data_IF_571724685918
#
_entry.id   IF_571724685918
#
_cell.length_a   1.000
_cell.length_b   1.000
_cell.length_c   1.000
_cell.angle_alpha   90.00
_cell.angle_beta   90.00
_cell.angle_gamma   90.00
#
_symmetry.space_group_name_H-M   'P 1'
#
loop_
_entity.id
_entity.type
_entity.pdbx_description
1 polymer ?
#
# COMPACT_ATOMS: atom_id res chain seq x y z
N UNK A 1 -2.02 -14.59 0.76
CA UNK A 1 -1.35 -13.54 1.24
C UNK A 1 -2.50 -12.60 1.22
N UNK A 2 -3.10 -11.84 2.04
CA UNK A 2 -3.91 -10.59 1.30
C UNK A 2 -3.08 -9.21 1.80
N UNK A 3 -3.62 -8.23 1.70
CA UNK A 3 -3.28 -7.38 1.48
C UNK A 3 -2.39 -6.50 3.18
N UNK A 4 -3.18 -7.15 4.02
CA UNK A 4 -3.20 -7.28 5.77
C UNK A 4 -1.74 -7.38 6.21
N UNK A 5 -1.04 -8.14 4.72
CA UNK A 5 0.43 -9.44 5.36
C UNK A 5 1.45 -8.07 5.92
N UNK A 6 1.70 -6.97 5.35
CA UNK A 6 2.54 -5.99 5.57
C UNK A 6 2.33 -5.56 6.97
N UNK A 7 1.25 -5.92 7.72
CA UNK A 7 1.26 -5.79 9.24
C UNK A 7 2.16 -6.33 9.78
N UNK A 8 2.44 -7.30 9.44
CA UNK A 8 3.31 -8.63 10.34
C UNK A 8 5.21 -8.22 10.18
N UNK A 9 5.26 -6.68 9.86
CA UNK A 9 6.73 -6.02 9.75
C UNK A 9 6.25 -4.86 10.99
N UNK A 10 7.69 -4.95 11.40
CA UNK A 10 7.80 -3.75 12.50
C UNK A 10 6.96 -2.38 11.74
N UNK A 11 6.22 -1.58 13.16
CA UNK A 11 6.09 -0.38 12.79
C UNK A 11 6.91 0.38 12.29
N UNK A 12 7.93 0.44 12.59
CA UNK A 12 8.81 1.73 12.16
C UNK A 12 8.77 1.96 10.32
N UNK A 13 8.88 0.28 10.17
CA UNK A 13 9.07 -0.08 8.49
C UNK A 13 8.06 0.42 7.63
N UNK A 14 6.72 0.65 7.64
CA UNK A 14 5.72 0.66 7.56
C UNK A 14 5.27 1.89 8.15
N UNK A 15 3.77 2.61 7.02
CA UNK A 15 2.94 3.66 8.08
C UNK A 15 2.12 2.81 8.87
N UNK A 16 1.17 4.31 9.82
CA UNK A 16 0.54 4.10 11.00
C UNK A 16 -0.71 3.21 9.88
N UNK A 17 -1.03 2.63 10.62
CA UNK A 17 -2.75 1.50 9.76
C UNK A 17 -3.59 0.62 10.67
N UNK A 18 -4.60 0.79 10.14
CA UNK A 18 -5.67 0.03 11.26
C UNK A 18 -6.48 -0.41 10.15
N UNK A 19 -7.01 -1.96 10.40
CA UNK A 19 -7.88 -2.60 9.42
C UNK A 19 -9.14 -2.67 10.34
N UNK A 20 -10.22 -1.95 10.24
CA UNK A 20 -11.70 -2.39 10.71
C UNK A 20 -12.87 -1.99 9.90
N UNK A 21 -13.86 -2.55 10.60
CA UNK A 21 -15.53 -2.24 9.56
C UNK A 21 -16.08 -1.71 10.88
N UNK A 22 -15.54 -1.39 11.70
CA UNK A 22 -16.19 -0.10 12.88
C UNK A 22 -15.77 1.06 12.40
N UNK A 23 -17.03 1.84 12.50
CA UNK A 23 -16.77 3.16 12.08
C UNK A 23 -16.38 4.26 12.74
N UNK A 24 -16.47 3.45 14.49
CA UNK A 24 -16.42 4.15 15.64
C UNK A 24 -14.50 4.40 15.91
N UNK A 25 -13.94 3.11 15.39
CA UNK A 25 -12.37 2.70 15.16
C UNK A 25 -12.17 4.00 14.11
N UNK A 26 -12.55 3.71 13.06
CA UNK A 26 -11.75 4.59 11.77
C UNK A 26 -12.59 5.70 12.16
N UNK A 27 -12.92 6.65 12.65
CA UNK A 27 -13.67 7.81 13.35
C UNK A 27 -12.29 8.03 14.26
N UNK A 28 -11.98 7.69 15.48
CA UNK A 28 -11.08 7.80 16.03
C UNK A 28 -9.77 7.54 15.78
N UNK A 29 -9.37 6.89 14.81
CA UNK A 29 -7.84 6.91 14.33
C UNK A 29 -8.08 7.89 12.99
N UNK A 30 -8.96 8.14 12.53
CA UNK A 30 -9.01 9.68 11.71
C UNK A 30 -8.20 10.89 12.21
N UNK A 31 -9.45 10.89 13.06
CA UNK A 31 -8.80 12.13 14.32
C UNK A 31 -7.71 12.29 14.59
N UNK A 32 -7.29 10.90 15.03
CA UNK A 32 -5.19 10.43 15.75
C UNK A 32 -4.56 11.53 14.22
N UNK A 33 -4.91 11.23 13.22
CA UNK A 33 -3.80 11.62 11.92
C UNK A 33 -3.89 12.85 11.56
N UNK A 34 -2.92 13.12 11.12
CA UNK A 34 -2.63 14.65 10.46
C UNK A 34 -3.28 15.45 10.01
N UNK A 35 -3.47 15.14 8.39
CA UNK A 35 -4.05 15.77 7.35
C UNK A 35 -4.84 14.74 6.80
N UNK A 36 -4.07 14.36 5.97
CA UNK A 36 -4.74 13.22 5.24
C UNK A 36 -4.66 11.35 5.32
N UNK A 37 -5.42 10.66 4.81
CA UNK A 37 -5.42 9.10 4.89
C UNK A 37 -5.49 8.45 3.47
N UNK A 38 -5.15 7.29 3.37
CA UNK A 38 -5.83 6.57 2.53
C UNK A 38 -6.32 5.67 2.83
N UNK A 39 -7.87 4.87 1.81
CA UNK A 39 -8.63 4.28 2.46
C UNK A 39 -8.80 3.21 0.77
N UNK A 40 -8.50 2.14 1.83
CA UNK A 40 -8.33 1.19 0.40
C UNK A 40 -9.54 -0.50 1.06
N UNK A 41 -10.13 -0.94 0.31
CA UNK A 41 -10.79 -1.93 0.33
C UNK A 41 -9.35 -3.40 0.98
N UNK A 42 -10.11 -4.33 1.46
CA UNK A 42 -9.45 -5.23 1.79
C UNK A 42 -9.05 -6.31 0.51
N UNK A 43 -10.02 -6.66 -0.24
CA UNK A 43 -10.32 -7.15 -1.67
C UNK A 43 -10.21 -6.58 -2.10
N UNK A 44 -8.86 -6.22 -3.47
CA UNK A 44 -8.96 -5.53 -4.36
C UNK A 44 -7.27 -5.70 -5.01
N UNK A 45 -7.16 -5.09 -6.23
CA UNK A 45 -5.64 -4.89 -7.04
C UNK A 45 -5.68 -3.90 -7.62
N UNK A 46 -4.40 -3.35 -8.32
CA UNK A 46 -4.43 -2.69 -9.53
C UNK A 46 -5.00 -1.33 -8.88
N UNK A 47 -4.91 -1.11 -7.63
CA UNK A 47 -5.12 0.25 -7.12
C UNK A 47 -6.73 0.64 -7.32
N UNK A 48 -7.57 -0.52 -7.21
CA UNK A 48 -8.85 -0.02 -7.52
C UNK A 48 -9.48 -0.26 -6.22
N UNK A 49 -10.67 0.89 -6.18
CA UNK A 49 -10.45 0.98 -4.67
C UNK A 49 -9.81 2.26 -3.73
N UNK A 50 -8.65 2.50 -4.18
CA UNK A 50 -7.35 3.24 -3.12
C UNK A 50 -8.38 4.67 -3.18
N UNK A 51 -8.46 5.31 -2.00
CA UNK A 51 -9.14 6.92 -1.71
C UNK A 51 -8.27 7.46 -0.67
N UNK A 52 -7.93 8.41 -1.48
CA UNK A 52 -7.32 9.83 -0.31
C UNK A 52 -8.35 10.34 -0.25
N UNK A 53 -8.35 10.40 1.59
CA UNK A 53 -9.25 10.88 2.66
C UNK A 53 -8.33 12.31 2.66
N UNK A 54 -9.08 13.69 2.60
CA UNK A 54 -8.46 14.63 3.58
C UNK A 54 -9.22 15.01 4.75
N UNK A 55 -8.74 15.69 5.74
CA UNK A 55 -9.41 15.81 7.12
C UNK A 55 -10.83 16.52 6.79
N UNK A 56 -10.79 17.47 6.10
CA UNK A 56 -11.70 18.09 5.37
C UNK A 56 -13.33 17.24 5.06
N UNK A 57 -12.85 16.31 4.53
CA UNK A 57 -14.05 15.19 4.34
C UNK A 57 -14.37 14.33 5.03
N UNK A 58 -14.36 14.68 6.42
CA UNK A 58 -14.87 13.91 7.39
C UNK A 58 -16.57 14.42 7.81
N UNK A 59 -17.29 15.30 7.34
CA UNK A 59 -18.70 15.29 7.03
C UNK A 59 -19.12 14.06 6.56
N UNK A 60 -18.03 13.49 5.34
CA UNK A 60 -18.69 13.01 4.21
C UNK A 60 -18.20 11.13 4.86
N UNK A 61 -17.74 11.17 5.60
CA UNK A 61 -16.74 9.82 5.98
C UNK A 61 -17.80 8.93 5.80
N UNK A 62 -18.82 9.32 6.91
CA UNK A 62 -20.04 8.05 6.57
C UNK A 62 -20.60 7.31 5.70
N UNK A 63 -21.08 8.11 4.68
CA UNK A 63 -21.63 7.60 3.02
C UNK A 63 -20.44 6.64 2.55
N UNK A 64 -18.68 7.39 2.70
CA UNK A 64 -18.11 6.38 1.88
C UNK A 64 -17.83 5.44 2.63
N UNK A 65 -17.96 5.24 4.06
CA UNK A 65 -17.64 3.51 4.86
C UNK A 65 -19.08 2.90 4.45
N UNK A 66 -19.95 3.13 5.00
CA UNK A 66 -21.06 2.57 3.89
C UNK A 66 -20.92 1.91 2.66
N UNK A 67 -20.66 2.81 1.80
CA UNK A 67 -19.83 2.49 0.04
C UNK A 67 -19.09 1.12 0.82
N UNK A 68 -18.17 0.80 1.38
CA UNK A 68 -17.14 0.25 1.14
C UNK A 68 -16.83 -1.30 2.28
N UNK A 69 -17.82 -0.86 3.45
CA UNK A 69 -18.28 -1.74 4.58
C UNK A 69 -19.31 -2.47 4.60
N UNK A 70 -20.30 -1.80 4.04
CA UNK A 70 -21.45 -2.58 3.56
C UNK A 70 -21.58 -3.63 2.17
N UNK A 71 -22.28 -4.41 2.26
CA UNK A 71 -22.84 -5.12 1.08
C UNK A 71 -24.38 -4.65 1.18
N UNK A 72 -24.40 -4.99 -0.05
CA UNK A 72 -26.08 -5.42 -0.25
C UNK A 72 -26.64 -6.69 0.53
N UNK A 73 -26.08 -7.56 0.45
CA UNK A 73 -26.71 -8.95 1.08
C UNK A 73 -26.07 -9.14 2.97
N UNK A 74 -26.02 -8.11 3.18
CA UNK A 74 -26.01 -7.49 4.74
C UNK A 74 -24.42 -7.92 5.39
N UNK A 75 -23.66 -8.62 4.31
CA UNK A 75 -22.55 -8.99 5.11
C UNK A 75 -21.71 -7.68 4.94
N UNK A 76 -20.66 -7.50 5.90
CA UNK A 76 -19.86 -6.63 6.33
C UNK A 76 -18.52 -6.67 5.87
N UNK A 77 -17.31 -5.78 4.80
CA UNK A 77 -16.20 -6.28 4.99
C UNK A 77 -15.11 -4.98 5.77
N UNK A 78 -14.24 -5.40 5.96
CA UNK A 78 -12.95 -5.15 6.54
C UNK A 78 -12.37 -3.58 5.15
N UNK A 79 -11.92 -2.65 6.15
CA UNK A 79 -11.10 -1.89 5.06
C UNK A 79 -9.51 -1.65 5.67
N UNK A 80 -8.94 -0.59 4.88
CA UNK A 80 -7.72 -0.58 5.31
C UNK A 80 -7.69 1.17 5.25
N UNK A 81 -6.97 1.54 6.60
CA UNK A 81 -6.75 2.82 6.88
C UNK A 81 -5.19 3.21 6.85
N UNK A 82 -4.88 4.36 6.04
CA UNK A 82 -3.61 4.15 6.52
C UNK A 82 -3.21 5.26 6.39
N UNK A 83 -1.88 6.05 7.24
CA UNK A 83 -1.52 7.03 7.27
C UNK A 83 -0.85 7.04 5.44
N UNK A 84 -1.01 8.68 5.08
CA UNK A 84 -0.47 9.07 4.04
C UNK A 84 1.19 9.46 4.03
N UNK A 85 1.71 8.88 3.71
CA UNK A 85 3.36 8.67 3.01
C UNK A 85 3.51 10.47 2.71
N UNK A 86 3.98 11.41 3.33
CA UNK A 86 4.71 12.07 2.07
C UNK A 86 5.63 11.99 0.98
N UNK A 87 4.95 12.28 -0.17
CA UNK A 87 5.58 12.17 -1.43
C UNK A 87 5.28 10.85 -2.64
N UNK A 88 3.77 10.24 -1.58
CA UNK A 88 3.04 9.29 -2.59
C UNK A 88 2.41 10.23 -3.79
N UNK A 89 2.46 11.18 -3.67
CA UNK A 89 1.58 11.68 -5.35
C UNK A 89 3.07 11.82 -6.22
N UNK A 90 3.80 12.14 -5.49
CA UNK A 90 5.47 11.21 -6.49
C UNK A 90 5.78 10.35 -6.99
N UNK A 91 4.53 9.11 -6.73
CA UNK A 91 4.55 8.09 -6.99
C UNK A 91 5.12 7.11 -5.64
N UNK A 92 5.60 5.30 -6.65
CA UNK A 92 6.16 4.67 -5.24
C UNK A 92 6.97 3.37 -6.45
N UNK A 93 7.81 3.33 -5.66
CA UNK A 93 8.80 1.80 -5.74
C UNK A 93 8.58 0.22 -5.99
N UNK A 94 8.25 -0.34 -6.62
CA UNK A 94 8.12 -1.82 -6.92
C UNK A 94 9.39 -2.14 -6.83
N UNK A 95 9.79 -3.01 -5.74
CA UNK A 95 10.93 -4.19 -5.62
C UNK A 95 10.34 -4.65 -5.62
N UNK A 96 11.61 -6.14 -6.51
CA UNK A 96 11.46 -7.47 -6.92
C UNK A 96 12.24 -8.43 -5.85
N UNK A 97 11.77 -9.08 -5.15
CA UNK A 97 12.53 -9.71 -4.15
C UNK A 97 12.20 -11.35 -4.48
N UNK A 98 13.60 -12.12 -4.91
CA UNK A 98 14.29 -13.36 -4.69
C UNK A 98 14.92 -13.76 -3.34
N UNK A 99 13.94 -14.66 -2.88
CA UNK A 99 14.54 -15.83 -1.60
C UNK A 99 15.31 -14.70 -0.83
N UNK A 100 14.53 -13.57 -0.71
CA UNK A 100 14.74 -12.68 0.47
C UNK A 100 16.12 -11.23 -0.12
N UNK A 101 15.77 -11.20 -1.24
CA UNK A 101 17.24 -10.20 -1.46
C UNK A 101 16.58 -9.63 -2.67
N UNK A 102 16.56 -7.82 -2.97
CA UNK A 102 16.01 -7.31 -4.51
C UNK A 102 16.97 -7.66 -5.14
N UNK A 103 16.24 -8.32 -6.23
CA UNK A 103 16.47 -8.36 -7.71
C UNK A 103 16.53 -7.05 -8.80
N UNK A 104 15.59 -6.24 -8.74
CA UNK A 104 15.44 -4.80 -9.17
C UNK A 104 14.58 -4.35 -8.23
N UNK A 105 14.39 -2.96 -9.42
CA UNK A 105 13.28 -2.13 -8.76
C UNK A 105 13.09 -0.93 -10.04
N UNK A 106 11.81 -0.67 -10.13
CA UNK A 106 10.77 0.50 -11.47
C UNK A 106 10.72 1.70 -9.88
N UNK A 107 10.43 2.83 -10.15
CA UNK A 107 9.78 3.71 -9.84
C UNK A 107 8.36 3.82 -11.15
N UNK A 108 7.17 3.67 -10.24
CA UNK A 108 5.97 3.98 -10.66
C UNK A 108 5.52 5.43 -10.51
N UNK A 109 4.87 6.30 -11.69
CA UNK A 109 4.75 7.36 -11.58
C UNK A 109 3.07 7.87 -12.09
N UNK A 110 2.74 8.09 -10.93
CA UNK A 110 0.78 8.56 -11.19
C UNK A 110 0.74 9.46 -12.67
N UNK A 111 -0.37 9.35 -13.28
CA UNK A 111 -0.55 10.11 -14.09
C UNK A 111 -0.96 11.48 -14.27
N UNK A 112 -1.52 12.28 -14.82
CA UNK A 112 -1.78 13.76 -14.35
C UNK A 112 -2.85 14.18 -13.52
N UNK A 113 -3.60 13.36 -13.62
CA UNK A 113 -5.36 12.86 -12.88
C UNK A 113 -5.33 12.04 -12.29
N UNK A 114 -4.66 11.36 -11.73
CA UNK A 114 -4.81 10.31 -10.85
C UNK A 114 -3.60 10.08 -9.73
N UNK A 115 -4.07 10.07 -8.57
CA UNK A 115 -3.04 9.85 -7.45
C UNK A 115 -2.33 8.12 -7.19
N UNK A 116 -2.96 7.44 -8.35
CA UNK A 116 -2.41 5.79 -8.46
C UNK A 116 -1.44 5.72 -9.09
N UNK A 117 -0.15 5.22 -8.99
CA UNK A 117 0.93 5.03 -9.83
C UNK A 117 0.77 3.69 -10.30
N UNK A 118 -0.21 2.72 -9.65
CA UNK A 118 -0.14 1.73 -11.14
C UNK A 118 -0.57 1.73 -12.46
N UNK A 119 0.57 1.10 -13.25
CA UNK A 119 0.87 1.16 -14.78
C UNK A 119 -0.66 0.74 -15.45
N UNK A 120 -1.67 -0.05 -14.54
CA UNK A 120 -2.73 -0.50 -15.58
C UNK A 120 -3.89 0.85 -15.03
N UNK A 121 -3.49 2.03 -14.44
CA UNK A 121 -4.12 2.80 -14.19
C UNK A 121 -3.65 4.38 -14.90
N UNK A 122 -3.15 4.08 -15.81
CA UNK A 122 -2.43 5.25 -16.67
C UNK A 122 -1.25 5.40 -15.90
N UNK A 123 -0.38 5.18 -15.23
CA UNK A 123 0.93 5.52 -14.29
C UNK A 123 2.19 5.12 -15.39
N UNK A 124 3.35 5.30 -15.30
CA UNK A 124 4.19 5.48 -15.91
C UNK A 124 5.67 5.42 -15.10
N UNK A 125 5.99 4.21 -15.96
CA UNK A 125 7.18 3.32 -15.07
C UNK A 125 8.83 3.98 -15.91
N UNK A 126 10.04 4.04 -14.56
CA UNK A 126 11.20 4.67 -14.52
C UNK A 126 12.12 4.01 -14.40
N UNK A 127 13.16 3.72 -14.63
CA UNK A 127 14.20 2.70 -13.88
C UNK A 127 14.60 3.50 -12.50
N UNK A 128 15.09 2.33 -11.61
CA UNK A 128 15.06 2.76 -10.13
C UNK A 128 16.42 2.11 -9.70
N UNK A 129 16.99 2.61 -8.77
CA UNK A 129 18.40 2.01 -8.42
C UNK A 129 18.06 2.57 -7.21
N UNK A 130 18.21 1.48 -6.24
CA UNK A 130 17.95 1.19 -4.41
C UNK A 130 18.92 2.27 -3.57
N UNK A 131 18.16 3.13 -2.87
CA UNK A 131 18.50 3.91 -1.91
C UNK A 131 19.04 3.05 -1.43
N UNK A 132 19.89 3.53 -0.44
CA UNK A 132 20.07 3.55 1.11
C UNK A 132 19.48 2.78 2.10
N UNK A 133 18.01 3.42 2.29
CA UNK A 133 17.10 3.44 2.81
C UNK A 133 16.37 2.17 2.17
N UNK A 134 15.88 1.53 1.11
CA UNK A 134 15.29 0.74 0.71
C UNK A 134 15.89 -0.54 0.32
N UNK A 135 17.47 -0.78 0.32
CA UNK A 135 18.52 -1.58 0.65
C UNK A 135 18.15 -2.31 2.05
N UNK A 136 17.94 -1.55 2.94
CA UNK A 136 17.92 -1.72 4.35
C UNK A 136 16.60 -2.10 4.78
N UNK A 137 15.65 -1.38 4.02
CA UNK A 137 14.16 -2.10 4.44
C UNK A 137 14.44 -3.86 4.09
N UNK A 138 14.95 -3.70 2.65
CA UNK A 138 14.10 -5.22 1.82
C UNK A 138 15.37 -6.12 2.99
N UNK A 139 16.77 -5.65 3.44
CA UNK A 139 17.81 -6.65 4.57
C UNK A 139 16.56 -6.57 5.57
N UNK A 140 15.88 -6.43 6.31
CA UNK A 140 15.47 -6.10 7.89
C UNK A 140 13.80 -6.88 7.19
N UNK A 141 13.51 -7.24 6.05
CA UNK A 141 12.06 -7.71 5.81
C UNK A 141 12.14 -9.23 4.79
N UNK A 142 13.34 -9.11 4.31
CA UNK A 142 13.91 -10.28 3.43
C UNK A 142 13.87 -12.03 4.41
N UNK A 143 14.45 -11.86 5.85
CA UNK A 143 14.44 -13.06 6.47
C UNK A 143 13.09 -13.73 6.54
N UNK A 144 12.19 -12.59 7.41
CA UNK A 144 10.60 -12.99 7.51
C UNK A 144 10.01 -13.81 6.05
N UNK A 145 10.03 -12.81 5.23
CA UNK A 145 9.73 -13.54 4.10
C UNK A 145 10.07 -14.98 3.40
N UNK A 146 11.15 -15.38 3.47
CA UNK A 146 11.56 -16.06 3.48
C UNK A 146 11.10 -17.64 4.42
N UNK A 147 11.50 -16.87 5.89
CA UNK A 147 10.70 -17.74 6.84
C UNK A 147 8.97 -18.30 6.50
N UNK A 148 8.33 -17.25 5.45
CA UNK A 148 6.84 -17.12 6.05
C UNK A 148 6.70 -17.89 4.45
N UNK A 149 7.57 -18.51 3.78
CA UNK A 149 7.64 -19.31 2.07
C UNK A 149 7.27 -18.22 1.40
N UNK A 150 7.42 -17.11 0.98
CA UNK A 150 7.46 -15.88 -0.03
C UNK A 150 9.04 -15.62 -0.34
N UNK A 151 8.90 -16.82 -1.36
CA UNK A 151 10.09 -16.72 -2.24
C UNK A 151 10.45 -15.63 -3.54
N UNK A 152 8.94 -15.37 -3.89
CA UNK A 152 8.92 -14.30 -5.15
C UNK A 152 7.84 -13.06 -4.59
N UNK A 153 8.34 -12.14 -4.31
CA UNK A 153 7.38 -11.30 -4.00
C UNK A 153 7.80 -10.09 -4.36
N UNK A 154 6.73 -8.76 -4.59
CA UNK A 154 6.45 -7.32 -5.20
C UNK A 154 6.49 -6.68 -4.06
N UNK A 155 7.44 -5.75 -3.44
CA UNK A 155 7.36 -5.03 -2.29
C UNK A 155 6.85 -3.69 -3.44
N UNK A 156 5.95 -2.50 -2.25
CA UNK A 156 5.88 -1.55 -2.71
C UNK A 156 6.42 -0.63 -1.70
N UNK A 157 6.80 0.54 -1.86
CA UNK A 157 7.75 1.19 -1.28
C UNK A 157 7.76 2.76 -1.53
N UNK A 158 7.06 3.71 -0.55
CA UNK A 158 7.11 5.19 -0.55
C UNK A 158 7.97 5.75 0.51
N UNK A 159 8.76 6.58 -0.38
CA UNK A 159 9.59 7.54 1.27
C UNK A 159 10.27 6.06 2.05
N UNK A 160 11.15 5.18 1.69
CA UNK A 160 11.08 4.09 2.44
C UNK A 160 10.41 3.22 3.51
N UNK A 161 9.20 3.36 3.46
CA UNK A 161 8.47 2.73 4.27
C UNK A 161 7.61 1.24 3.21
N UNK A 162 7.52 0.75 3.47
CA UNK A 162 6.69 -1.00 2.81
C UNK A 162 5.36 -0.47 2.91
N UNK A 163 4.65 -0.19 1.97
CA UNK A 163 2.84 -0.11 1.76
C UNK A 163 2.35 -1.81 2.01
N UNK A 164 3.00 -2.03 0.76
CA UNK A 164 1.87 -3.11 0.30
C UNK A 164 3.61 -4.68 -0.06
N UNK A 165 2.86 -5.97 -0.44
CA UNK A 165 3.43 -6.89 -0.09
C UNK A 165 2.76 -7.47 -0.88
N UNK A 166 3.25 -7.74 -2.41
CA UNK A 166 2.74 -9.04 -3.41
C UNK A 166 3.18 -9.98 -4.33
N UNK A 167 2.38 -11.08 -3.64
CA UNK A 167 2.91 -12.67 -3.72
C UNK A 167 2.60 -13.15 -4.96
N UNK A 168 0.94 -13.05 -5.20
CA UNK A 168 0.43 -13.62 -6.72
C UNK A 168 0.85 -13.18 -7.76
N UNK A 169 1.97 -13.63 -8.40
CA UNK A 169 2.47 -12.95 -9.77
C UNK A 169 2.88 -11.79 -10.10
N UNK A 170 3.52 -11.19 -8.62
CA UNK A 170 4.45 -9.76 -8.64
C UNK A 170 4.83 -8.90 -10.10
N UNK A 171 3.97 -7.91 -10.44
CA UNK A 171 3.91 -7.62 -11.86
C UNK A 171 5.36 -6.56 -12.09
N UNK A 172 6.13 -6.48 -13.37
CA UNK A 172 7.38 -5.46 -12.85
C UNK A 172 8.55 -6.07 -13.62
N UNK A 173 8.50 -7.11 -13.83
CA UNK A 173 9.88 -8.13 -14.15
C UNK A 173 10.68 -7.87 -15.78
N UNK A 174 9.49 -7.34 -16.08
CA UNK A 174 9.76 -6.89 -17.75
C UNK A 174 10.59 -5.45 -17.49
N UNK A 175 10.51 -4.42 -16.49
CA UNK A 175 10.73 -3.19 -17.07
C UNK A 175 12.07 -3.02 -15.47
N UNK A 176 12.65 -4.35 -15.01
CA UNK A 176 13.76 -4.45 -14.46
C UNK A 176 14.99 -4.59 -15.10
N UNK A 177 14.78 -4.86 -16.25
CA UNK A 177 16.17 -5.32 -17.13
C UNK A 177 16.65 -4.22 -17.81
#
# INVERSE_FOLDING_TARGET
VNKMYFQHFPEILRPETIISRDEKEIREFFKSQKQKMILKPLNGYGGSGVILIEKRAMSSIRSLLDFYIDNKDGTTNYVILQDYIPGADQGDVRILILNGKPIGAMKRVPGDDDHRSNVSAGGSVQRHTLSKQEKELCRRIGPKLVKDGLYFVGIDVINGMLVEVNVMSPGGVTYIN
#
